data_IF_212616563068
#
_entry.id   IF_212616563068
#
_cell.length_a   1.000
_cell.length_b   1.000
_cell.length_c   1.000
_cell.angle_alpha   90.00
_cell.angle_beta   90.00
_cell.angle_gamma   90.00
#
_symmetry.space_group_name_H-M   'P 1'
#
loop_
_entity.id
_entity.type
_entity.pdbx_description
1 polymer ?
#
# COMPACT_ATOMS: atom_id res chain seq x y z
N UNK A 1 -22.62 21.83 0.09
CA UNK A 1 -21.87 21.53 1.62
C UNK A 1 -20.06 21.72 0.25
N UNK A 2 -19.18 21.34 1.50
CA UNK A 2 -18.21 22.02 1.01
C UNK A 2 -17.57 20.41 0.74
N UNK A 3 -16.81 20.09 -0.70
CA UNK A 3 -16.45 19.10 -0.93
C UNK A 3 -15.91 18.22 0.08
N UNK A 4 -14.99 18.78 1.57
CA UNK A 4 -14.45 18.05 2.55
C UNK A 4 -15.82 17.33 3.54
N UNK A 5 -16.72 17.98 3.80
CA UNK A 5 -17.78 17.44 4.47
C UNK A 5 -18.12 16.42 3.95
N UNK A 6 -18.49 16.50 2.07
CA UNK A 6 -18.75 15.49 1.37
C UNK A 6 -18.06 14.09 1.80
N UNK A 7 -16.53 14.25 1.88
CA UNK A 7 -15.96 13.06 1.64
C UNK A 7 -15.80 12.13 3.13
N UNK A 8 -15.90 13.15 4.00
CA UNK A 8 -16.12 12.87 5.27
C UNK A 8 -17.47 11.69 5.64
N UNK A 9 -18.68 12.39 5.26
CA UNK A 9 -19.79 11.88 5.46
C UNK A 9 -19.97 10.32 4.67
N UNK A 10 -19.38 10.22 3.68
CA UNK A 10 -19.23 9.14 3.08
C UNK A 10 -18.33 8.25 3.57
N UNK A 11 -16.76 8.53 4.24
CA UNK A 11 -16.15 7.48 4.86
C UNK A 11 -17.06 7.43 6.08
N UNK A 12 -17.71 8.37 6.74
CA UNK A 12 -18.42 7.86 8.08
C UNK A 12 -19.23 7.00 7.76
N UNK A 13 -20.27 6.99 6.52
CA UNK A 13 -20.74 6.01 6.16
C UNK A 13 -20.21 4.37 5.83
N UNK A 14 -19.54 4.39 4.74
CA UNK A 14 -18.91 3.23 4.67
C UNK A 14 -18.16 2.73 5.70
N UNK A 15 -18.01 2.79 6.94
CA UNK A 15 -17.39 2.40 7.94
C UNK A 15 -18.61 1.55 8.87
N UNK A 16 -19.73 2.90 9.35
CA UNK A 16 -20.92 2.60 9.98
C UNK A 16 -21.52 1.25 9.07
N UNK A 17 -21.28 1.40 7.67
CA UNK A 17 -22.22 0.23 6.64
C UNK A 17 -21.28 -1.05 6.48
N UNK A 18 -19.92 -1.06 7.15
CA UNK A 18 -19.21 -2.30 6.98
C UNK A 18 -19.57 -2.67 8.39
N UNK A 19 -19.31 -2.07 9.74
CA UNK A 19 -19.80 -2.76 10.91
C UNK A 19 -21.48 -2.67 11.18
N UNK A 20 -21.92 -2.37 10.44
CA UNK A 20 -23.26 -3.09 10.09
C UNK A 20 -23.52 -4.36 9.68
N UNK A 21 -22.91 -4.44 8.47
CA UNK A 21 -22.72 -5.69 8.02
C UNK A 21 -22.13 -6.98 8.97
N UNK A 22 -20.99 -6.75 9.43
CA UNK A 22 -20.33 -7.54 10.13
C UNK A 22 -21.36 -8.06 11.48
N UNK A 23 -21.74 -6.97 12.25
CA UNK A 23 -22.77 -7.34 13.29
C UNK A 23 -24.11 -7.72 13.19
N UNK A 24 -24.57 -7.56 11.89
CA UNK A 24 -25.98 -7.92 11.48
C UNK A 24 -25.12 -9.63 10.98
N UNK A 25 -24.48 -9.82 10.73
CA UNK A 25 -23.88 -11.45 10.28
C UNK A 25 -23.25 -12.00 11.56
N UNK A 26 -22.96 -11.24 12.11
CA UNK A 26 -22.72 -12.04 13.85
C UNK A 26 -24.05 -11.96 14.31
N UNK A 27 -24.68 -11.56 14.50
CA UNK A 27 -26.41 -11.90 15.50
C UNK A 27 -27.05 -12.69 14.40
N UNK A 28 -27.31 -12.41 12.85
CA UNK A 28 -27.71 -13.40 12.77
C UNK A 28 -27.71 -14.89 12.05
N UNK A 29 -26.46 -15.24 11.92
CA UNK A 29 -25.13 -16.46 11.75
C UNK A 29 -25.16 -17.31 13.07
N UNK A 30 -25.86 -18.96 12.49
CA UNK A 30 -25.64 -19.52 13.09
C UNK A 30 -24.88 -20.12 14.03
N UNK A 31 -24.98 -20.07 15.67
CA UNK A 31 -24.44 -19.74 16.79
C UNK A 31 -24.33 -21.62 17.12
N UNK A 32 -23.52 -22.68 16.03
CA UNK A 32 -23.58 -23.87 16.44
C UNK A 32 -22.18 -23.68 17.72
N UNK A 33 -22.35 -24.77 18.68
CA UNK A 33 -21.13 -24.50 19.36
C UNK A 33 -19.47 -24.93 19.10
N UNK A 34 -18.92 -23.85 19.02
CA UNK A 34 -17.77 -23.70 18.41
C UNK A 34 -16.37 -24.32 19.52
N UNK A 35 -17.23 -25.41 19.40
CA UNK A 35 -15.64 -26.58 19.56
C UNK A 35 -14.70 -26.66 18.97
N UNK A 36 -13.67 -26.86 19.85
CA UNK A 36 -11.60 -26.75 20.15
C UNK A 36 -11.51 -26.96 19.12
N UNK A 37 -12.01 -28.01 17.78
CA UNK A 37 -11.46 -28.25 16.69
C UNK A 37 -11.99 -27.28 15.57
N UNK A 38 -12.88 -26.23 15.46
CA UNK A 38 -13.41 -25.40 14.69
C UNK A 38 -12.77 -24.11 15.00
N UNK A 39 -11.99 -23.87 15.80
CA UNK A 39 -11.04 -23.14 16.47
C UNK A 39 -9.53 -23.08 16.48
N UNK A 40 -9.41 -24.50 15.37
CA UNK A 40 -7.96 -25.01 15.38
C UNK A 40 -7.42 -24.59 14.06
N UNK A 41 -6.06 -23.65 13.83
CA UNK A 41 -5.61 -23.29 12.77
C UNK A 41 -5.43 -24.73 11.92
N UNK A 42 -5.70 -24.52 10.57
CA UNK A 42 -6.28 -25.48 9.16
C UNK A 42 -5.12 -26.12 9.10
N UNK A 43 -4.60 -27.43 9.22
CA UNK A 43 -3.36 -28.12 9.24
C UNK A 43 -4.02 -29.79 9.14
N UNK A 44 -5.02 -30.08 8.56
CA UNK A 44 -5.71 -31.38 7.90
C UNK A 44 -5.59 -32.13 9.38
N UNK A 45 -6.02 -31.46 10.48
CA UNK A 45 -6.56 -32.38 12.25
C UNK A 45 -4.88 -32.61 12.60
N UNK A 46 -3.86 -32.10 12.17
CA UNK A 46 -2.57 -31.55 12.48
C UNK A 46 -1.97 -30.31 14.02
N UNK A 47 -1.54 -30.93 14.54
CA UNK A 47 -1.46 -29.64 15.34
C UNK A 47 -0.58 -28.82 14.70
N UNK A 48 -1.24 -27.14 14.96
CA UNK A 48 -0.47 -26.21 14.24
C UNK A 48 1.03 -25.94 14.34
N UNK A 49 2.25 -26.84 14.57
CA UNK A 49 3.21 -26.27 14.80
C UNK A 49 3.93 -24.83 14.44
N UNK A 50 3.18 -23.91 14.94
CA UNK A 50 3.95 -23.02 15.01
C UNK A 50 5.60 -22.57 15.16
N UNK A 51 6.80 -23.53 14.35
CA UNK A 51 7.85 -23.27 14.38
C UNK A 51 8.45 -21.90 14.73
N UNK A 52 8.59 -21.86 16.28
CA UNK A 52 9.01 -20.25 16.38
C UNK A 52 10.29 -19.80 16.13
N UNK A 53 11.14 -20.46 14.95
CA UNK A 53 12.12 -20.15 13.82
C UNK A 53 11.75 -20.06 12.71
N UNK A 54 10.55 -19.76 12.41
CA UNK A 54 9.86 -19.81 11.28
C UNK A 54 10.77 -18.51 10.60
N UNK A 55 11.78 -18.46 9.88
CA UNK A 55 12.59 -17.10 9.10
C UNK A 55 11.72 -16.59 8.05
N UNK A 56 10.94 -15.24 7.92
CA UNK A 56 10.49 -14.35 6.47
C UNK A 56 11.77 -14.48 6.27
N UNK A 57 11.27 -14.70 4.82
CA UNK A 57 12.05 -14.22 3.60
C UNK A 57 12.68 -12.63 3.92
N UNK A 58 13.61 -12.13 3.39
CA UNK A 58 14.05 -10.82 3.56
C UNK A 58 13.30 -10.19 2.31
N UNK A 59 13.17 -10.90 1.32
CA UNK A 59 13.03 -9.91 -0.08
C UNK A 59 11.39 -9.50 0.51
N UNK A 60 10.43 -9.56 1.30
CA UNK A 60 9.33 -8.83 1.72
C UNK A 60 10.22 -7.27 2.34
N UNK A 61 10.94 -7.43 3.06
CA UNK A 61 11.54 -6.16 3.65
C UNK A 61 12.26 -5.07 2.43
N UNK A 62 12.90 -6.10 1.20
CA UNK A 62 13.69 -4.81 0.69
C UNK A 62 12.74 -4.83 -0.32
N UNK A 63 11.36 -5.18 -0.88
CA UNK A 63 10.20 -5.06 -1.50
C UNK A 63 9.45 -4.01 -0.57
N UNK A 64 9.04 -3.76 0.25
CA UNK A 64 8.68 -2.85 1.40
C UNK A 64 10.14 -1.33 1.32
N UNK A 65 10.58 -1.93 1.46
CA UNK A 65 11.49 -0.67 1.30
C UNK A 65 11.93 0.28 -0.13
N UNK A 66 11.48 -0.50 -0.97
CA UNK A 66 11.42 -0.31 -2.36
C UNK A 66 10.25 0.66 -2.80
N UNK A 67 9.38 0.16 -2.06
CA UNK A 67 7.96 0.86 -2.21
C UNK A 67 7.89 2.17 -1.39
N UNK A 68 8.57 2.04 -0.15
CA UNK A 68 8.25 3.21 0.48
C UNK A 68 9.50 4.27 -0.25
N UNK A 69 10.50 4.31 -0.57
CA UNK A 69 11.05 4.83 -1.96
C UNK A 69 10.48 5.24 -2.79
N UNK A 70 9.92 4.98 -3.35
CA UNK A 70 8.54 5.34 -4.62
C UNK A 70 7.66 5.77 -4.24
N UNK A 71 7.39 5.63 -3.26
CA UNK A 71 5.99 7.08 -2.55
C UNK A 71 6.26 7.81 -2.09
N UNK A 72 7.56 8.02 -1.30
CA UNK A 72 8.33 9.60 -1.62
C UNK A 72 8.65 9.82 -2.66
N UNK A 73 9.10 9.43 -3.89
CA UNK A 73 9.33 10.03 -4.98
C UNK A 73 7.82 10.64 -5.53
N UNK A 74 7.08 10.05 -5.66
CA UNK A 74 5.81 10.57 -5.83
C UNK A 74 5.25 11.79 -4.90
N UNK A 75 5.26 11.61 -4.00
CA UNK A 75 5.21 13.03 -2.98
C UNK A 75 5.63 14.29 -3.66
N UNK A 76 7.15 14.05 -4.09
CA UNK A 76 7.84 15.29 -4.34
C UNK A 76 7.01 15.59 -6.05
N UNK A 77 7.33 14.58 -6.95
CA UNK A 77 6.64 14.83 -8.24
C UNK A 77 4.69 15.13 -8.15
N UNK A 78 4.02 15.08 -7.32
CA UNK A 78 3.00 15.39 -7.02
C UNK A 78 2.77 17.26 -6.91
N UNK A 79 3.21 17.89 -6.43
CA UNK A 79 3.81 19.48 -6.32
C UNK A 79 3.97 20.10 -7.35
N UNK A 80 4.80 19.09 -8.11
CA UNK A 80 5.63 20.14 -9.43
C UNK A 80 4.73 19.80 -10.58
N UNK A 81 3.55 18.61 -10.51
CA UNK A 81 3.28 17.94 -11.85
C UNK A 81 2.13 19.16 -11.59
N UNK A 82 1.23 20.00 -10.31
CA UNK A 82 -0.02 20.78 -10.25
C UNK A 82 0.58 21.99 -10.46
N UNK A 83 1.57 22.57 -10.08
CA UNK A 83 2.65 23.79 -10.65
C UNK A 83 2.84 24.16 -11.94
N UNK A 84 3.44 22.77 -12.79
CA UNK A 84 3.57 23.08 -14.16
C UNK A 84 3.27 23.97 -14.81
N UNK A 85 2.41 23.85 -15.31
CA UNK A 85 1.18 24.99 -15.89
C UNK A 85 2.12 26.14 -15.55
N UNK A 86 1.97 26.72 -14.15
CA UNK A 86 2.04 28.15 -13.76
C UNK A 86 3.51 28.59 -14.76
N UNK A 87 4.45 27.55 -14.37
CA UNK A 87 6.38 27.72 -14.72
C UNK A 87 6.12 27.84 -16.55
N UNK A 88 4.97 26.95 -17.01
CA UNK A 88 5.18 27.02 -18.24
C UNK A 88 4.97 28.32 -18.64
N UNK A 89 3.67 29.07 -18.35
CA UNK A 89 3.07 30.27 -18.25
C UNK A 89 4.35 31.00 -18.07
N UNK A 90 5.00 31.21 -17.04
CA UNK A 90 5.68 32.28 -16.95
C UNK A 90 7.25 32.39 -17.41
N UNK A 91 7.38 30.98 -18.68
CA UNK A 91 8.60 31.28 -19.55
C UNK A 91 9.83 30.05 -18.65
N UNK A 92 9.25 29.17 -17.74
CA UNK A 92 10.22 28.64 -17.06
C UNK A 92 10.33 26.98 -17.61
N UNK A 93 9.20 26.79 -18.26
CA UNK A 93 8.51 25.07 -18.32
C UNK A 93 9.62 24.35 -18.53
N UNK A 94 10.49 24.99 -19.32
CA UNK A 94 11.90 23.91 -20.38
C UNK A 94 13.20 23.63 -18.63
N UNK A 95 13.17 24.90 -17.98
CA UNK A 95 14.25 24.42 -16.78
C UNK A 95 13.27 22.93 -16.19
N UNK A 96 12.04 23.68 -15.37
CA UNK A 96 11.56 23.05 -14.29
C UNK A 96 11.19 21.36 -14.99
N UNK A 97 11.05 21.34 -16.46
CA UNK A 97 10.95 20.01 -17.12
C UNK A 97 12.45 19.19 -16.85
N UNK A 98 13.35 19.37 -17.42
CA UNK A 98 14.60 19.23 -17.23
C UNK A 98 14.44 18.57 -15.74
N UNK A 99 14.57 19.81 -15.01
CA UNK A 99 14.96 19.47 -13.06
C UNK A 99 14.34 18.16 -12.87
N UNK A 100 13.03 18.09 -13.27
CA UNK A 100 12.42 17.16 -12.69
C UNK A 100 13.04 15.65 -13.67
N UNK A 101 13.36 15.65 -15.04
CA UNK A 101 13.83 14.66 -15.81
C UNK A 101 14.77 14.50 -15.15
N UNK A 102 15.61 15.29 -14.39
CA UNK A 102 17.21 14.58 -13.69
C UNK A 102 16.77 14.24 -12.49
N UNK A 103 15.72 14.03 -11.86
CA UNK A 103 15.13 13.77 -10.57
C UNK A 103 14.73 12.29 -10.86
N UNK A 104 13.92 12.30 -12.14
CA UNK A 104 13.28 10.90 -12.27
C UNK A 104 14.26 10.21 -12.68
N UNK A 105 15.57 10.65 -13.58
CA UNK A 105 16.47 9.61 -14.23
C UNK A 105 17.35 9.12 -12.83
N UNK A 106 17.55 9.85 -11.54
CA UNK A 106 18.30 9.25 -10.50
C UNK A 106 17.50 7.57 -10.11
N UNK A 107 16.28 7.90 -10.00
CA UNK A 107 15.61 7.16 -9.36
C UNK A 107 15.29 5.54 -10.50
N UNK A 108 15.34 5.96 -11.75
CA UNK A 108 15.57 5.22 -12.43
C UNK A 108 16.87 4.33 -12.43
N UNK A 109 17.51 4.93 -12.67
CA UNK A 109 18.97 4.58 -12.13
C UNK A 109 19.47 3.62 -11.13
N UNK A 110 18.37 4.50 -9.84
CA UNK A 110 18.54 3.09 -8.71
C UNK A 110 17.56 1.66 -9.09
N UNK A 111 16.48 1.65 -9.39
CA UNK A 111 15.68 0.59 -10.02
C UNK A 111 16.52 -0.53 -11.48
N UNK A 112 17.12 0.33 -12.16
CA UNK A 112 17.84 -0.19 -13.02
C UNK A 112 19.09 -1.71 -11.93
N UNK A 113 19.63 -0.99 -11.31
CA UNK A 113 20.78 -0.93 -10.21
C UNK A 113 20.30 -2.35 -9.50
N UNK A 114 19.03 -2.07 -8.81
CA UNK A 114 18.03 -3.19 -8.75
C UNK A 114 17.50 -4.04 -9.01
N UNK A 115 17.08 -4.24 -9.82
CA UNK A 115 16.85 -5.19 -11.13
C UNK A 115 17.64 -6.16 -11.52
N UNK A 116 18.89 -5.49 -11.54
CA UNK A 116 20.23 -5.89 -12.40
C UNK A 116 20.78 -6.72 -10.60
N UNK A 117 20.91 -6.13 -9.67
CA UNK A 117 21.25 -7.14 -8.24
C UNK A 117 20.00 -8.49 -7.70
N UNK A 118 19.06 -8.32 -8.46
CA UNK A 118 18.30 -9.59 -8.19
C UNK A 118 17.37 -10.06 -7.24
N UNK A 119 17.32 -8.36 -6.27
CA UNK A 119 17.17 -8.34 -5.26
C UNK A 119 15.48 -8.67 -4.81
N UNK A 120 14.85 -8.20 -6.59
CA UNK A 120 13.43 -8.59 -6.81
C UNK A 120 12.80 -9.85 -7.25
N UNK A 121 14.15 -10.93 -7.09
CA UNK A 121 13.67 -12.33 -7.81
C UNK A 121 12.78 -13.46 -7.12
N UNK A 122 11.78 -13.52 -7.27
CA UNK A 122 10.90 -14.64 -6.09
C UNK A 122 10.71 -16.41 -6.10
N UNK A 123 11.84 -16.63 -6.72
CA UNK A 123 11.68 -17.49 -7.12
C UNK A 123 12.29 -18.77 -5.57
#
# INVERSE_FOLDING_TARGET
MSPMVTILVLGVFVALFGTALILVSSLLGPRSPQGEMKKRPYECGLEGEIKSDTKIPVKFYLTAILFILFDIEIIFMYPWAVAYGDYLSAGKGVYIFIAMAVFLAVFIFGLLWEIKSKALEWD
#
